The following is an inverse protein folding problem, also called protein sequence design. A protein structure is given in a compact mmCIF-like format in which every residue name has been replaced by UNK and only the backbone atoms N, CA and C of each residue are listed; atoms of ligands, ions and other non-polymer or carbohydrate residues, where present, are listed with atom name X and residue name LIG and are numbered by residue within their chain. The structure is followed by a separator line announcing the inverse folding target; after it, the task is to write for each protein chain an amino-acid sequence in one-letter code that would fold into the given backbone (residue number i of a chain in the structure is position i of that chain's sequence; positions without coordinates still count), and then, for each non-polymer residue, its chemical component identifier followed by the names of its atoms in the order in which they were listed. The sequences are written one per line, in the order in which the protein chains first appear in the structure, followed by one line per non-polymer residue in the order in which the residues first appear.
data_IF_916981189061
#
_entry.id   IF_916981189061
#
_cell.length_a   1.000
_cell.length_b   1.000
_cell.length_c   1.000
_cell.angle_alpha   90.00
_cell.angle_beta   90.00
_cell.angle_gamma   90.00
#
_symmetry.space_group_name_H-M   'P 1'
#
loop_
_entity.id
_entity.type
_entity.pdbx_description
1 polymer ?
#
# COMPACT_ATOMS: atom_id res chain seq x y z
N UNK A 1 -4.17 -6.81 -33.52
CA UNK A 1 -5.39 -7.29 -32.72
C UNK A 1 -5.08 -7.29 -31.20
N UNK A 2 -4.39 -8.60 -31.29
CA UNK A 2 -3.51 -9.56 -30.43
C UNK A 2 -2.34 -9.23 -29.87
N UNK A 3 -1.88 -8.17 -30.36
CA UNK A 3 -0.20 -7.58 -29.61
C UNK A 3 -0.79 -6.61 -28.61
N UNK A 4 -2.03 -5.82 -28.98
CA UNK A 4 -2.47 -4.60 -27.92
C UNK A 4 -2.84 -5.49 -26.89
N UNK A 5 -3.95 -6.61 -27.00
CA UNK A 5 -4.24 -7.40 -25.92
C UNK A 5 -2.91 -7.63 -25.05
N UNK A 6 -2.66 -8.42 -25.82
CA UNK A 6 -1.05 -9.10 -24.86
C UNK A 6 -0.30 -7.79 -24.10
N UNK A 7 -0.23 -6.60 -24.57
CA UNK A 7 0.58 -5.52 -23.93
C UNK A 7 -0.72 -4.73 -23.20
N UNK A 8 -1.62 -4.79 -22.85
CA UNK A 8 -2.44 -4.79 -21.84
C UNK A 8 -2.29 -5.58 -20.64
N UNK A 9 -2.73 -6.83 -20.92
CA UNK A 9 -2.46 -7.70 -19.84
C UNK A 9 -1.30 -7.87 -19.28
N UNK A 10 0.37 -7.63 -20.02
CA UNK A 10 1.25 -7.57 -19.35
C UNK A 10 1.34 -6.17 -18.46
N UNK A 11 0.46 -4.91 -19.18
CA UNK A 11 0.46 -4.08 -17.94
C UNK A 11 -0.28 -4.32 -16.47
N UNK A 12 -1.29 -4.49 -17.08
CA UNK A 12 -2.12 -5.19 -15.59
C UNK A 12 -1.52 -6.04 -14.58
N UNK A 13 -1.07 -7.17 -15.13
CA UNK A 13 -0.12 -7.61 -14.60
C UNK A 13 0.84 -7.30 -13.85
N UNK A 14 1.83 -6.69 -13.74
CA UNK A 14 2.71 -5.60 -13.18
C UNK A 14 1.61 -4.71 -12.45
N UNK A 15 0.73 -4.52 -12.56
CA UNK A 15 0.21 -3.05 -11.44
C UNK A 15 -0.62 -4.13 -11.14
N UNK A 16 -1.07 -5.43 -11.15
CA UNK A 16 -1.53 -6.04 -9.97
C UNK A 16 -0.26 -6.48 -9.20
N UNK A 17 0.90 -6.79 -9.26
CA UNK A 17 2.22 -7.51 -8.72
C UNK A 17 2.73 -6.06 -8.09
N UNK A 18 2.61 -5.29 -8.45
CA UNK A 18 3.29 -4.02 -7.79
C UNK A 18 1.80 -3.49 -6.56
N UNK A 19 0.92 -3.78 -6.91
CA UNK A 19 -0.61 -3.36 -5.52
C UNK A 19 -0.07 -4.85 -4.91
N UNK A 20 0.23 -5.43 -5.00
CA UNK A 20 0.53 -6.74 -4.06
C UNK A 20 1.50 -6.43 -2.44
N UNK A 21 2.33 -6.55 -3.60
CA UNK A 21 3.98 -6.00 -3.03
C UNK A 21 3.99 -4.49 -1.92
N UNK A 22 3.24 -3.74 -2.39
CA UNK A 22 2.86 -2.59 -1.71
C UNK A 22 1.48 -3.00 -0.56
N UNK A 23 1.12 -3.95 -0.35
CA UNK A 23 -0.22 -3.76 0.36
C UNK A 23 0.35 -4.62 1.34
N UNK A 24 1.11 -5.80 0.66
CA UNK A 24 2.26 -6.54 1.80
C UNK A 24 3.29 -5.44 2.93
N UNK A 25 3.62 -4.46 2.77
CA UNK A 25 4.79 -4.00 3.23
C UNK A 25 3.57 -2.85 4.16
N UNK A 26 2.48 -2.25 3.76
CA UNK A 26 1.41 -1.41 4.25
C UNK A 26 1.13 -2.40 6.09
N UNK A 27 0.34 -3.31 5.57
CA UNK A 27 0.40 -4.55 6.69
C UNK A 27 1.47 -4.62 7.40
N UNK A 28 2.67 -4.98 7.39
CA UNK A 28 3.55 -5.54 8.01
C UNK A 28 3.56 -3.82 8.76
N UNK A 29 3.68 -2.51 8.33
CA UNK A 29 3.60 -1.13 8.75
C UNK A 29 2.58 -1.22 9.83
N UNK A 30 1.20 -1.29 9.47
CA UNK A 30 0.28 -1.05 10.44
C UNK A 30 0.70 -2.36 11.58
N UNK A 31 0.98 -3.23 11.54
CA UNK A 31 1.17 -4.35 12.30
C UNK A 31 2.03 -3.50 13.31
N UNK A 32 3.55 -3.01 12.79
CA UNK A 32 4.85 -2.51 13.69
C UNK A 32 4.01 -1.57 14.72
N UNK A 33 3.47 -0.67 13.58
CA UNK A 33 2.73 0.99 14.54
C UNK A 33 1.32 0.58 15.39
N UNK A 34 0.63 -0.89 15.03
CA UNK A 34 -0.19 -0.56 16.53
C UNK A 34 0.47 -1.82 17.22
N UNK A 35 1.15 -1.90 17.08
CA UNK A 35 2.51 -3.03 18.46
C UNK A 35 2.61 -1.73 19.62
N UNK A 36 3.21 -0.22 19.18
CA UNK A 36 3.83 0.48 19.68
C UNK A 36 3.11 1.59 20.08
N UNK A 37 1.51 1.68 19.52
CA UNK A 37 0.76 2.55 19.48
C UNK A 37 0.38 3.02 21.05
N UNK A 38 0.37 1.91 21.56
CA UNK A 38 -0.23 3.01 23.17
C UNK A 38 1.12 3.16 24.04
N UNK A 39 2.18 3.22 23.33
CA UNK A 39 3.13 3.92 24.47
C UNK A 39 4.21 4.79 23.33
N UNK A 40 3.63 5.14 22.45
CA UNK A 40 4.13 6.26 21.30
C UNK A 40 3.23 7.74 21.25
N UNK A 41 4.27 8.51 21.47
CA UNK A 41 3.96 10.01 21.64
C UNK A 41 2.38 10.42 20.19
N UNK A 42 1.77 11.15 21.03
CA UNK A 42 0.42 11.41 20.22
C UNK A 42 0.70 11.85 19.34
N UNK A 43 1.51 12.86 18.78
CA UNK A 43 1.79 13.56 17.74
C UNK A 43 2.99 12.26 16.81
N UNK A 44 3.79 11.73 17.13
CA UNK A 44 3.59 10.22 15.94
C UNK A 44 3.34 9.44 15.89
N UNK A 45 2.02 8.81 16.70
CA UNK A 45 0.85 8.30 16.63
C UNK A 45 -0.17 8.69 15.13
N UNK A 46 -0.25 10.12 15.01
CA UNK A 46 -1.41 10.57 14.16
C UNK A 46 -0.76 10.78 12.68
N UNK A 47 1.04 10.96 12.99
CA UNK A 47 2.02 11.27 11.71
C UNK A 47 1.90 9.98 11.14
N UNK A 48 2.16 8.91 11.84
CA UNK A 48 2.38 7.46 11.56
C UNK A 48 0.92 6.80 10.99
N UNK A 49 -0.45 7.28 11.47
CA UNK A 49 -1.74 6.81 10.69
C UNK A 49 -2.19 7.52 9.94
N UNK A 50 -1.75 8.42 9.58
CA UNK A 50 -1.75 10.03 8.53
C UNK A 50 -0.88 9.25 7.00
N UNK A 51 0.27 8.45 7.62
CA UNK A 51 1.11 8.00 6.36
C UNK A 51 0.58 6.79 6.01
N UNK A 52 -0.02 5.88 6.85
CA UNK A 52 -0.35 4.57 6.56
C UNK A 52 -1.86 4.68 5.80
N UNK A 53 -2.65 5.74 6.06
CA UNK A 53 -4.07 6.15 5.20
C UNK A 53 -3.87 6.58 3.69
N UNK A 54 -2.92 7.28 3.87
CA UNK A 54 -2.35 8.10 2.58
C UNK A 54 -1.51 6.95 1.34
N UNK A 55 -0.95 6.04 1.92
CA UNK A 55 -0.52 4.67 1.49
C UNK A 55 -1.57 4.10 0.88
N UNK A 56 -2.74 3.67 1.84
CA UNK A 56 -3.83 2.25 1.11
C UNK A 56 -4.05 3.47 0.03
N UNK A 57 -5.20 4.80 0.40
CA UNK A 57 -5.78 5.65 -0.62
C UNK A 57 -4.66 5.08 -2.19
N UNK A 58 -2.83 5.32 -1.64
CA UNK A 58 -2.74 5.29 -3.12
C UNK A 58 -2.96 3.87 -3.57
N UNK A 59 -3.16 2.96 -3.00
CA UNK A 59 -3.44 1.58 -3.39
C UNK A 59 -5.05 1.12 -3.97
N UNK A 60 -5.59 2.23 -3.44
CA UNK A 60 -6.85 1.87 -4.19
C UNK A 60 -7.48 2.91 -5.04
N UNK A 61 -6.69 3.87 -5.59
CA UNK A 61 -6.71 4.62 -6.59
C UNK A 61 -5.72 4.09 -7.89
N UNK A 62 -5.01 2.82 -7.69
CA UNK A 62 -3.90 2.75 -8.95
C UNK A 62 -4.36 1.40 -9.67
#
# INVERSE_FOLDING_TARGET
RLERLHRLADKAQRDVRFNEDTLTDLARRIDDTARGLDVMHSFEAKRNCDALDRGLKGVEEA
#
